data_IF_289237182496
#
_entry.id   IF_289237182496
#
_cell.length_a   1.000
_cell.length_b   1.000
_cell.length_c   1.000
_cell.angle_alpha   90.00
_cell.angle_beta   90.00
_cell.angle_gamma   90.00
#
_symmetry.space_group_name_H-M   'P 1'
#
loop_
_entity.id
_entity.type
_entity.pdbx_description
1 polymer ?
2 non-polymer ?
3 non-polymer ?
4 non-polymer ?
5 non-polymer ?
6 water ?
#
# COMPACT_ATOMS: atom_id res chain seq x y z
N UNK A 1 -17.13 20.98 -6.92
CA UNK A 1 -18.16 21.57 -6.06
C UNK A 1 -18.06 21.02 -4.65
N UNK A 2 -18.43 21.85 -3.67
CA UNK A 2 -18.48 21.46 -2.28
C UNK A 2 -19.93 21.12 -1.94
N UNK A 3 -20.18 19.86 -1.58
CA UNK A 3 -21.52 19.43 -1.22
C UNK A 3 -22.07 20.30 -0.09
N UNK A 4 -23.37 20.61 -0.16
CA UNK A 4 -23.95 21.46 0.87
C UNK A 4 -23.86 20.84 2.27
N UNK A 5 -23.73 19.52 2.39
CA UNK A 5 -23.61 18.90 3.70
C UNK A 5 -22.16 18.67 4.14
N UNK A 6 -21.18 19.03 3.32
CA UNK A 6 -19.79 18.99 3.78
C UNK A 6 -19.51 20.18 4.71
N UNK A 7 -18.59 19.96 5.65
CA UNK A 7 -18.11 21.03 6.51
C UNK A 7 -16.71 21.43 6.05
N UNK A 8 -16.52 22.72 5.81
CA UNK A 8 -15.20 23.27 5.48
C UNK A 8 -14.88 24.32 6.54
N UNK A 9 -13.86 24.05 7.35
CA UNK A 9 -13.53 24.97 8.43
C UNK A 9 -13.18 26.34 7.85
N UNK A 10 -13.55 27.43 8.52
CA UNK A 10 -13.25 28.77 7.96
C UNK A 10 -11.77 29.03 7.71
N UNK A 11 -10.87 28.38 8.46
CA UNK A 11 -9.44 28.55 8.24
C UNK A 11 -8.87 27.64 7.16
N UNK A 12 -9.61 26.63 6.72
CA UNK A 12 -9.12 25.79 5.64
C UNK A 12 -9.16 26.56 4.32
N UNK A 13 -8.31 26.14 3.39
CA UNK A 13 -8.23 26.79 2.08
C UNK A 13 -8.56 25.70 1.05
N UNK A 14 -9.78 25.70 0.53
CA UNK A 14 -10.18 24.75 -0.51
C UNK A 14 -10.24 25.51 -1.82
N UNK A 15 -9.36 25.17 -2.76
CA UNK A 15 -9.28 25.92 -4.00
C UNK A 15 -10.45 25.58 -4.92
N UNK A 16 -10.94 26.60 -5.64
CA UNK A 16 -12.06 26.41 -6.54
C UNK A 16 -11.75 25.30 -7.55
N UNK A 17 -12.70 24.38 -7.70
CA UNK A 17 -12.53 23.20 -8.53
C UNK A 17 -12.43 21.91 -7.72
N UNK A 18 -11.98 22.00 -6.47
CA UNK A 18 -11.99 20.83 -5.59
C UNK A 18 -13.41 20.29 -5.46
N UNK A 19 -13.52 18.96 -5.40
CA UNK A 19 -14.80 18.27 -5.20
C UNK A 19 -14.80 17.68 -3.80
N UNK A 20 -15.78 18.08 -2.98
CA UNK A 20 -15.88 17.62 -1.59
C UNK A 20 -17.26 16.98 -1.40
N UNK A 21 -17.27 15.70 -0.99
CA UNK A 21 -18.50 14.93 -0.94
C UNK A 21 -19.37 15.21 0.28
N UNK A 22 -20.55 14.58 0.26
CA UNK A 22 -21.53 14.78 1.32
C UNK A 22 -20.95 14.39 2.67
N UNK A 23 -21.21 15.21 3.68
CA UNK A 23 -20.82 14.92 5.06
C UNK A 23 -19.32 14.72 5.23
N UNK A 24 -18.52 15.18 4.27
CA UNK A 24 -17.08 15.24 4.50
C UNK A 24 -16.78 16.36 5.48
N UNK A 25 -15.56 16.34 6.03
CA UNK A 25 -15.16 17.34 7.01
C UNK A 25 -13.73 17.78 6.70
N UNK A 26 -13.55 19.07 6.42
CA UNK A 26 -12.22 19.62 6.17
C UNK A 26 -11.88 20.49 7.37
N UNK A 27 -10.95 20.01 8.22
CA UNK A 27 -10.63 20.66 9.47
C UNK A 27 -9.78 21.92 9.31
N UNK A 28 -9.51 22.56 10.43
CA UNK A 28 -8.79 23.84 10.40
C UNK A 28 -7.40 23.71 9.79
N UNK A 29 -7.02 24.74 9.04
CA UNK A 29 -5.69 24.89 8.45
C UNK A 29 -5.35 23.80 7.44
N UNK A 30 -6.36 23.12 6.87
CA UNK A 30 -6.10 22.22 5.75
C UNK A 30 -6.01 23.01 4.45
N UNK A 31 -5.27 22.44 3.48
CA UNK A 31 -5.16 23.00 2.14
C UNK A 31 -5.58 21.90 1.17
N UNK A 32 -6.49 22.22 0.25
CA UNK A 32 -7.02 21.26 -0.70
C UNK A 32 -6.95 21.90 -2.09
N UNK A 33 -6.19 21.29 -3.00
CA UNK A 33 -5.97 21.85 -4.31
C UNK A 33 -7.15 21.66 -5.23
N UNK A 34 -7.09 22.32 -6.38
CA UNK A 34 -8.25 22.37 -7.30
C UNK A 34 -8.55 21.09 -8.06
N UNK A 35 -7.62 20.13 -8.09
CA UNK A 35 -7.83 18.86 -8.77
C UNK A 35 -8.06 17.71 -7.79
N UNK A 36 -8.38 18.03 -6.54
CA UNK A 36 -8.64 17.04 -5.51
C UNK A 36 -10.11 16.68 -5.46
N UNK A 37 -10.41 15.39 -5.31
CA UNK A 37 -11.76 14.89 -5.03
C UNK A 37 -11.73 14.16 -3.69
N UNK A 38 -12.59 14.58 -2.77
CA UNK A 38 -12.67 13.98 -1.44
C UNK A 38 -14.06 13.38 -1.30
N UNK A 39 -14.10 12.07 -1.02
CA UNK A 39 -15.34 11.34 -1.02
C UNK A 39 -16.22 11.58 0.22
N UNK A 40 -17.44 11.08 0.10
CA UNK A 40 -18.45 11.21 1.14
C UNK A 40 -17.94 10.73 2.50
N UNK A 41 -18.13 11.56 3.53
CA UNK A 41 -17.81 11.18 4.89
C UNK A 41 -16.34 11.23 5.25
N UNK A 42 -15.46 11.55 4.32
CA UNK A 42 -14.04 11.57 4.65
C UNK A 42 -13.71 12.77 5.52
N UNK A 43 -12.79 12.57 6.46
CA UNK A 43 -12.41 13.60 7.41
C UNK A 43 -10.93 13.91 7.24
N UNK A 44 -10.61 15.20 7.07
CA UNK A 44 -9.25 15.71 7.24
C UNK A 44 -9.21 16.44 8.59
N UNK A 45 -8.48 15.88 9.56
CA UNK A 45 -8.62 16.36 10.94
C UNK A 45 -8.26 17.84 11.06
N UNK A 46 -7.03 18.20 10.67
CA UNK A 46 -6.51 19.56 10.68
C UNK A 46 -5.13 19.49 10.06
N UNK A 47 -4.62 20.63 9.61
CA UNK A 47 -3.23 20.74 9.13
C UNK A 47 -2.88 19.65 8.12
N UNK A 48 -3.78 19.35 7.19
CA UNK A 48 -3.57 18.37 6.14
C UNK A 48 -3.39 19.10 4.81
N UNK A 49 -2.38 18.67 4.02
CA UNK A 49 -2.17 19.19 2.68
C UNK A 49 -2.58 18.09 1.69
N UNK A 50 -3.55 18.40 0.83
CA UNK A 50 -3.93 17.50 -0.27
C UNK A 50 -3.87 18.30 -1.56
N UNK A 51 -3.07 17.83 -2.52
CA UNK A 51 -2.94 18.55 -3.78
C UNK A 51 -2.69 17.55 -4.92
N UNK A 52 -2.41 18.08 -6.10
CA UNK A 52 -2.26 17.26 -7.29
C UNK A 52 -3.60 16.73 -7.80
N UNK A 53 -3.50 15.88 -8.83
CA UNK A 53 -4.67 15.18 -9.35
C UNK A 53 -4.88 13.96 -8.47
N UNK A 54 -5.77 14.11 -7.48
CA UNK A 54 -5.84 13.19 -6.35
C UNK A 54 -7.30 12.89 -6.04
N UNK A 55 -7.66 11.61 -6.07
CA UNK A 55 -9.02 11.15 -5.79
C UNK A 55 -9.00 10.33 -4.51
N UNK A 56 -9.80 10.73 -3.53
CA UNK A 56 -9.88 10.07 -2.24
C UNK A 56 -11.32 9.61 -2.04
N UNK A 57 -11.48 8.34 -1.62
CA UNK A 57 -12.79 7.74 -1.48
C UNK A 57 -13.51 8.18 -0.22
N UNK A 58 -14.41 7.31 0.25
CA UNK A 58 -15.34 7.65 1.30
C UNK A 58 -14.89 7.13 2.65
N UNK A 59 -15.32 7.83 3.71
CA UNK A 59 -15.12 7.38 5.09
C UNK A 59 -13.64 7.22 5.45
N UNK A 60 -12.77 7.94 4.79
CA UNK A 60 -11.37 7.97 5.20
C UNK A 60 -11.19 8.89 6.40
N UNK A 61 -10.15 8.60 7.20
CA UNK A 61 -9.74 9.47 8.30
C UNK A 61 -8.27 9.82 8.09
N UNK A 62 -7.99 11.09 7.83
CA UNK A 62 -6.65 11.55 7.52
C UNK A 62 -6.23 12.54 8.59
N UNK A 63 -5.16 12.22 9.31
CA UNK A 63 -4.75 12.98 10.49
C UNK A 63 -3.80 14.12 10.15
N UNK A 64 -3.59 14.98 11.13
CA UNK A 64 -2.82 16.21 10.97
C UNK A 64 -1.40 15.92 10.48
N UNK A 65 -0.88 16.84 9.67
CA UNK A 65 0.48 16.89 9.17
C UNK A 65 0.73 15.85 8.08
N UNK A 66 -0.33 15.21 7.59
CA UNK A 66 -0.23 14.35 6.42
C UNK A 66 -0.14 15.18 5.14
N UNK A 67 0.54 14.62 4.14
CA UNK A 67 0.70 15.23 2.83
C UNK A 67 0.32 14.21 1.79
N UNK A 68 -0.78 14.46 1.08
CA UNK A 68 -1.41 13.49 0.18
C UNK A 68 -1.47 14.11 -1.21
N UNK A 69 -0.85 13.47 -2.19
CA UNK A 69 -0.84 13.93 -3.57
C UNK A 69 0.38 14.75 -3.95
N UNK A 70 1.29 14.97 -3.01
CA UNK A 70 2.39 15.91 -3.19
C UNK A 70 3.36 15.43 -4.27
N UNK A 71 4.10 16.39 -4.84
CA UNK A 71 5.22 16.12 -5.73
C UNK A 71 6.09 15.02 -5.13
N UNK A 72 6.45 14.03 -5.94
CA UNK A 72 7.26 12.92 -5.45
C UNK A 72 8.73 13.33 -5.36
N UNK A 73 9.56 12.42 -4.86
CA UNK A 73 10.97 12.71 -4.60
C UNK A 73 11.90 12.13 -5.65
N UNK A 74 11.35 11.53 -6.70
CA UNK A 74 12.14 11.03 -7.82
C UNK A 74 12.73 12.21 -8.59
N UNK A 75 14.06 12.25 -8.67
CA UNK A 75 14.71 13.32 -9.42
C UNK A 75 14.29 13.34 -10.88
N UNK A 76 13.74 12.24 -11.40
CA UNK A 76 13.30 12.22 -12.79
C UNK A 76 12.00 12.99 -12.99
N UNK A 77 11.23 13.18 -11.93
CA UNK A 77 9.95 13.86 -12.05
C UNK A 77 10.16 15.33 -12.39
N UNK A 78 9.34 15.87 -13.29
CA UNK A 78 9.57 17.21 -13.80
C UNK A 78 8.31 18.08 -13.73
N UNK A 79 7.33 17.68 -12.93
CA UNK A 79 6.10 18.42 -12.78
C UNK A 79 4.94 17.95 -13.63
N UNK A 80 5.06 16.79 -14.25
CA UNK A 80 3.99 16.32 -15.13
C UNK A 80 2.73 16.03 -14.31
N UNK A 81 1.56 16.22 -14.92
CA UNK A 81 0.30 15.88 -14.24
C UNK A 81 0.18 14.39 -14.07
N UNK A 82 0.62 13.89 -12.92
CA UNK A 82 0.42 12.51 -12.54
C UNK A 82 -0.62 12.46 -11.41
N UNK A 83 -0.89 11.26 -10.89
CA UNK A 83 -2.13 11.05 -10.13
C UNK A 83 -1.89 10.23 -8.88
N UNK A 84 -2.83 10.39 -7.95
CA UNK A 84 -2.97 9.56 -6.76
C UNK A 84 -4.43 9.09 -6.69
N UNK A 85 -4.62 7.81 -6.35
CA UNK A 85 -5.95 7.27 -6.06
C UNK A 85 -5.90 6.60 -4.70
N UNK A 86 -6.86 6.94 -3.84
CA UNK A 86 -7.01 6.36 -2.51
C UNK A 86 -8.45 5.89 -2.35
N UNK A 87 -8.62 4.66 -1.88
CA UNK A 87 -9.94 4.08 -1.72
C UNK A 87 -10.72 4.53 -0.49
N UNK A 88 -11.41 3.61 0.16
CA UNK A 88 -12.37 3.91 1.21
C UNK A 88 -11.91 3.40 2.57
N UNK A 89 -12.35 4.08 3.63
CA UNK A 89 -12.21 3.59 5.01
C UNK A 89 -10.75 3.38 5.42
N UNK A 90 -9.84 4.17 4.85
CA UNK A 90 -8.46 4.14 5.30
C UNK A 90 -8.26 5.01 6.53
N UNK A 91 -7.32 4.61 7.38
CA UNK A 91 -6.87 5.42 8.50
C UNK A 91 -5.45 5.84 8.20
N UNK A 92 -5.26 7.12 7.94
CA UNK A 92 -4.01 7.66 7.43
C UNK A 92 -3.52 8.63 8.50
N UNK A 93 -2.48 8.23 9.21
CA UNK A 93 -2.14 8.84 10.49
C UNK A 93 -1.20 10.04 10.31
N UNK A 94 -0.82 10.65 11.43
CA UNK A 94 -0.06 11.89 11.42
C UNK A 94 1.21 11.74 10.59
N UNK A 95 1.48 12.74 9.76
CA UNK A 95 2.74 12.85 9.01
C UNK A 95 2.90 11.83 7.91
N UNK A 96 1.89 10.99 7.63
CA UNK A 96 1.98 10.11 6.46
C UNK A 96 2.17 10.96 5.20
N UNK A 97 3.00 10.46 4.28
CA UNK A 97 3.15 11.07 2.96
C UNK A 97 2.76 10.08 1.88
N UNK A 98 1.93 10.51 0.94
CA UNK A 98 1.56 9.71 -0.21
C UNK A 98 1.80 10.57 -1.43
N UNK A 99 2.74 10.18 -2.28
CA UNK A 99 3.19 11.05 -3.37
C UNK A 99 2.64 10.60 -4.72
N UNK A 100 2.52 11.58 -5.62
CA UNK A 100 1.97 11.35 -6.94
C UNK A 100 2.93 10.53 -7.79
N UNK A 101 2.40 9.88 -8.82
CA UNK A 101 3.22 9.05 -9.69
C UNK A 101 4.19 9.83 -10.58
N UNK A 102 4.94 9.08 -11.38
CA UNK A 102 5.79 9.65 -12.43
C UNK A 102 5.31 9.13 -13.78
N UNK A 103 5.52 9.93 -14.82
CA UNK A 103 5.21 9.46 -16.17
C UNK A 103 5.94 8.16 -16.45
N UNK A 104 7.22 8.12 -16.09
CA UNK A 104 8.06 6.96 -16.37
C UNK A 104 7.52 5.71 -15.70
N UNK A 105 6.94 5.85 -14.52
CA UNK A 105 6.44 4.73 -13.76
C UNK A 105 4.99 4.38 -13.94
N UNK A 106 4.28 5.00 -14.89
CA UNK A 106 2.88 4.68 -15.14
C UNK A 106 1.90 5.76 -14.76
N UNK A 107 2.34 6.79 -14.02
CA UNK A 107 1.54 7.96 -13.76
C UNK A 107 0.63 7.90 -12.55
N UNK A 108 0.67 6.81 -11.77
CA UNK A 108 -0.35 6.61 -10.73
C UNK A 108 0.23 6.00 -9.48
N UNK A 109 -0.04 6.64 -8.34
CA UNK A 109 0.16 6.01 -7.04
C UNK A 109 -1.21 5.62 -6.51
N UNK A 110 -1.36 4.37 -6.09
CA UNK A 110 -2.68 3.88 -5.72
C UNK A 110 -2.67 3.21 -4.35
N UNK A 111 -3.69 3.52 -3.56
CA UNK A 111 -3.94 2.89 -2.26
C UNK A 111 -5.38 2.40 -2.25
N UNK A 112 -5.60 1.17 -1.78
CA UNK A 112 -6.95 0.63 -1.76
C UNK A 112 -7.79 1.09 -0.58
N UNK A 113 -8.43 0.13 0.10
CA UNK A 113 -9.42 0.42 1.12
C UNK A 113 -9.09 -0.33 2.40
N UNK A 114 -9.58 0.20 3.52
CA UNK A 114 -9.47 -0.45 4.82
C UNK A 114 -8.02 -0.65 5.26
N UNK A 115 -7.12 0.21 4.81
CA UNK A 115 -5.72 0.17 5.22
C UNK A 115 -5.50 1.01 6.47
N UNK A 116 -4.44 0.67 7.22
CA UNK A 116 -3.98 1.49 8.33
C UNK A 116 -2.54 1.88 8.02
N UNK A 117 -2.32 3.18 7.79
CA UNK A 117 -1.01 3.74 7.51
C UNK A 117 -0.59 4.55 8.74
N UNK A 118 0.33 4.00 9.52
CA UNK A 118 0.66 4.61 10.81
C UNK A 118 1.59 5.81 10.61
N UNK A 119 1.90 6.48 11.73
CA UNK A 119 2.62 7.76 11.72
C UNK A 119 3.85 7.70 10.81
N UNK A 120 3.98 8.68 9.91
CA UNK A 120 5.15 8.84 9.06
C UNK A 120 5.40 7.65 8.14
N UNK A 121 4.39 6.84 7.87
CA UNK A 121 4.53 5.90 6.77
C UNK A 121 4.68 6.70 5.48
N UNK A 122 5.44 6.14 4.52
CA UNK A 122 5.71 6.84 3.26
C UNK A 122 5.34 5.95 2.09
N UNK A 123 4.44 6.45 1.22
CA UNK A 123 4.04 5.76 0.00
C UNK A 123 4.58 6.60 -1.14
N UNK A 124 5.68 6.13 -1.75
CA UNK A 124 6.36 6.87 -2.80
C UNK A 124 5.58 6.82 -4.12
N UNK A 125 6.05 7.61 -5.08
CA UNK A 125 5.52 7.58 -6.44
C UNK A 125 5.39 6.16 -6.98
N UNK A 126 4.28 5.91 -7.67
CA UNK A 126 4.02 4.70 -8.46
C UNK A 126 3.89 3.45 -7.62
N UNK A 127 3.76 3.59 -6.30
CA UNK A 127 3.48 2.44 -5.47
C UNK A 127 2.03 2.02 -5.64
N UNK A 128 1.76 0.74 -5.34
CA UNK A 128 0.41 0.20 -5.30
C UNK A 128 0.23 -0.53 -3.97
N UNK A 129 -0.59 0.05 -3.09
CA UNK A 129 -0.99 -0.59 -1.84
C UNK A 129 -2.39 -1.12 -2.01
N UNK A 130 -2.61 -2.37 -1.60
CA UNK A 130 -3.88 -3.03 -1.79
C UNK A 130 -4.94 -2.68 -0.76
N UNK A 131 -5.66 -3.68 -0.27
CA UNK A 131 -6.69 -3.51 0.76
C UNK A 131 -6.27 -4.20 2.05
N UNK A 132 -6.71 -3.65 3.18
CA UNK A 132 -6.52 -4.25 4.49
C UNK A 132 -5.06 -4.37 4.90
N UNK A 133 -4.19 -3.53 4.33
CA UNK A 133 -2.79 -3.52 4.71
C UNK A 133 -2.55 -2.72 5.98
N UNK A 134 -1.41 -2.99 6.64
CA UNK A 134 -0.91 -2.18 7.74
C UNK A 134 0.55 -1.81 7.46
N UNK A 135 0.85 -0.51 7.47
CA UNK A 135 2.22 0.00 7.53
C UNK A 135 2.41 0.66 8.89
N UNK A 136 3.34 0.13 9.69
CA UNK A 136 3.58 0.66 11.02
C UNK A 136 4.40 1.94 10.94
N UNK A 137 4.64 2.58 12.09
CA UNK A 137 5.33 3.87 12.10
C UNK A 137 6.63 3.80 11.31
N UNK A 138 6.86 4.83 10.48
CA UNK A 138 8.09 5.04 9.73
C UNK A 138 8.33 3.99 8.67
N UNK A 139 7.38 3.11 8.40
CA UNK A 139 7.54 2.17 7.29
C UNK A 139 7.65 2.95 5.99
N UNK A 140 8.64 2.62 5.17
CA UNK A 140 9.04 3.49 4.08
C UNK A 140 9.14 2.69 2.78
N UNK A 141 8.29 3.02 1.80
CA UNK A 141 8.34 2.37 0.49
C UNK A 141 9.07 3.28 -0.50
N UNK A 142 10.10 2.74 -1.15
CA UNK A 142 10.68 3.44 -2.29
C UNK A 142 9.70 3.41 -3.46
N UNK A 143 10.08 4.04 -4.57
CA UNK A 143 9.16 4.12 -5.71
C UNK A 143 8.82 2.75 -6.28
N UNK A 144 7.64 2.65 -6.87
CA UNK A 144 7.20 1.49 -7.64
C UNK A 144 6.97 0.22 -6.81
N UNK A 145 6.90 0.32 -5.48
CA UNK A 145 6.71 -0.85 -4.63
C UNK A 145 5.26 -1.29 -4.63
N UNK A 146 5.00 -2.60 -4.62
CA UNK A 146 3.65 -3.13 -4.41
C UNK A 146 3.54 -3.73 -3.01
N UNK A 147 2.46 -3.40 -2.31
CA UNK A 147 2.10 -4.03 -1.05
C UNK A 147 0.72 -4.64 -1.29
N UNK A 148 0.68 -5.97 -1.37
CA UNK A 148 -0.54 -6.65 -1.77
C UNK A 148 -1.50 -6.83 -0.59
N UNK A 149 -2.73 -7.26 -0.89
CA UNK A 149 -3.81 -7.31 0.10
C UNK A 149 -3.37 -7.98 1.40
N UNK A 150 -3.77 -7.39 2.52
CA UNK A 150 -3.57 -7.91 3.88
C UNK A 150 -2.11 -7.92 4.34
N UNK A 151 -1.16 -7.50 3.51
CA UNK A 151 0.24 -7.51 3.95
C UNK A 151 0.46 -6.49 5.07
N UNK A 152 1.36 -6.82 6.00
CA UNK A 152 1.69 -5.96 7.13
C UNK A 152 3.20 -5.71 7.16
N UNK A 153 3.60 -4.46 7.35
CA UNK A 153 5.01 -4.08 7.37
C UNK A 153 5.28 -3.41 8.71
N UNK A 154 6.24 -3.95 9.46
CA UNK A 154 6.52 -3.51 10.81
C UNK A 154 7.24 -2.17 10.90
N UNK A 155 7.33 -1.68 12.13
CA UNK A 155 7.87 -0.34 12.34
C UNK A 155 9.32 -0.23 11.91
N UNK A 156 9.67 0.94 11.35
CA UNK A 156 11.03 1.29 10.94
C UNK A 156 11.51 0.53 9.71
N UNK A 157 10.64 -0.24 9.05
CA UNK A 157 11.09 -1.08 7.95
C UNK A 157 11.00 -0.33 6.62
N UNK A 158 12.00 -0.54 5.77
CA UNK A 158 12.03 0.12 4.47
C UNK A 158 12.08 -0.94 3.37
N UNK A 159 11.51 -0.60 2.21
CA UNK A 159 11.41 -1.51 1.08
C UNK A 159 12.04 -0.85 -0.15
N UNK A 160 12.99 -1.56 -0.77
CA UNK A 160 13.73 -1.09 -1.94
C UNK A 160 12.81 -0.97 -3.16
N UNK A 161 13.14 -0.06 -4.07
CA UNK A 161 12.28 0.24 -5.20
C UNK A 161 11.93 -1.01 -6.01
N UNK A 162 10.70 -1.03 -6.54
CA UNK A 162 10.14 -2.08 -7.39
C UNK A 162 9.82 -3.40 -6.69
N UNK A 163 10.19 -3.56 -5.40
CA UNK A 163 9.90 -4.82 -4.74
C UNK A 163 8.40 -5.04 -4.59
N UNK A 164 8.02 -6.32 -4.54
CA UNK A 164 6.65 -6.76 -4.25
C UNK A 164 6.61 -7.38 -2.86
N UNK A 165 5.73 -6.85 -2.01
CA UNK A 165 5.36 -7.46 -0.74
C UNK A 165 4.06 -8.23 -0.97
N UNK A 166 4.14 -9.56 -1.02
CA UNK A 166 3.00 -10.37 -1.43
C UNK A 166 1.82 -10.34 -0.46
N UNK A 167 0.69 -10.87 -0.95
CA UNK A 167 -0.52 -10.89 -0.15
C UNK A 167 -0.32 -11.66 1.16
N UNK A 168 -0.89 -11.13 2.25
CA UNK A 168 -0.88 -11.78 3.57
C UNK A 168 0.53 -11.94 4.15
N UNK A 169 1.52 -11.23 3.59
CA UNK A 169 2.86 -11.25 4.15
C UNK A 169 2.89 -10.51 5.49
N UNK A 170 3.82 -10.91 6.36
CA UNK A 170 4.15 -10.12 7.55
C UNK A 170 5.63 -9.84 7.55
N UNK A 171 6.01 -8.56 7.38
CA UNK A 171 7.41 -8.16 7.45
C UNK A 171 7.67 -7.60 8.84
N UNK A 172 8.67 -8.13 9.53
CA UNK A 172 8.99 -7.65 10.86
C UNK A 172 9.40 -6.19 10.85
N UNK A 173 9.43 -5.62 12.05
CA UNK A 173 9.99 -4.31 12.22
C UNK A 173 11.52 -4.30 12.08
N UNK A 174 12.07 -3.11 11.95
CA UNK A 174 13.52 -2.91 11.87
C UNK A 174 14.15 -3.76 10.77
N UNK A 175 13.47 -3.88 9.63
CA UNK A 175 13.94 -4.74 8.55
C UNK A 175 14.16 -3.92 7.28
N UNK A 176 14.92 -4.48 6.36
CA UNK A 176 15.16 -3.83 5.08
C UNK A 176 14.89 -4.84 3.99
N UNK A 177 13.89 -4.60 3.16
CA UNK A 177 13.48 -5.57 2.14
C UNK A 177 14.12 -5.16 0.82
N UNK A 178 14.95 -6.05 0.26
CA UNK A 178 15.65 -5.74 -0.98
C UNK A 178 15.18 -6.59 -2.17
N UNK A 179 14.36 -7.61 -1.93
CA UNK A 179 13.86 -8.46 -3.00
C UNK A 179 12.37 -8.73 -2.77
N UNK A 180 11.77 -9.53 -3.65
CA UNK A 180 10.33 -9.76 -3.59
C UNK A 180 9.97 -10.80 -2.53
N UNK A 181 8.84 -10.58 -1.87
CA UNK A 181 8.40 -11.46 -0.79
C UNK A 181 7.16 -12.22 -1.27
N UNK A 182 7.23 -13.53 -1.45
CA UNK A 182 6.06 -14.29 -1.92
C UNK A 182 4.87 -14.13 -0.99
N UNK A 183 3.65 -14.30 -1.50
CA UNK A 183 2.47 -14.26 -0.62
C UNK A 183 2.58 -15.26 0.51
N UNK A 184 1.98 -14.89 1.65
CA UNK A 184 1.73 -15.77 2.80
C UNK A 184 2.97 -15.92 3.68
N UNK A 185 4.07 -15.23 3.40
CA UNK A 185 5.38 -15.45 4.02
C UNK A 185 5.62 -14.45 5.15
N UNK A 186 6.32 -14.91 6.18
CA UNK A 186 6.88 -14.05 7.21
C UNK A 186 8.30 -13.71 6.80
N UNK A 187 8.67 -12.43 6.86
CA UNK A 187 10.01 -12.00 6.50
C UNK A 187 10.56 -11.06 7.57
N UNK A 188 11.87 -11.14 7.81
CA UNK A 188 12.46 -10.29 8.84
C UNK A 188 13.95 -10.18 8.57
N UNK A 189 14.54 -9.06 8.96
CA UNK A 189 15.99 -8.90 8.95
C UNK A 189 16.47 -7.80 8.02
N UNK A 190 17.80 -7.65 7.98
CA UNK A 190 18.48 -6.63 7.18
C UNK A 190 19.67 -7.27 6.49
N UNK A 191 19.48 -7.75 5.25
CA UNK A 191 18.21 -7.67 4.53
C UNK A 191 17.26 -8.79 4.94
N UNK A 192 15.98 -8.59 4.64
CA UNK A 192 14.95 -9.51 5.10
C UNK A 192 15.07 -10.88 4.43
N UNK A 193 14.84 -11.92 5.21
CA UNK A 193 14.86 -13.30 4.76
C UNK A 193 13.58 -13.98 5.24
N UNK A 194 13.21 -15.11 4.62
CA UNK A 194 11.92 -15.73 4.93
C UNK A 194 11.97 -16.61 6.18
N UNK A 195 10.89 -16.56 6.96
CA UNK A 195 10.78 -17.35 8.18
C UNK A 195 9.47 -18.14 8.20
N UNK A 196 9.11 -18.76 7.09
CA UNK A 196 7.96 -19.62 7.07
C UNK A 196 6.67 -18.90 6.72
N UNK A 197 5.58 -19.62 6.89
CA UNK A 197 4.26 -19.15 6.48
C UNK A 197 3.62 -18.40 7.63
N UNK A 198 2.88 -17.34 7.28
CA UNK A 198 2.11 -16.52 8.22
C UNK A 198 0.84 -17.26 8.63
N UNK A 199 1.05 -18.37 9.35
CA UNK A 199 -0.06 -19.27 9.66
C UNK A 199 -1.14 -18.55 10.48
N UNK A 200 -0.73 -17.78 11.49
CA UNK A 200 -1.73 -17.17 12.36
C UNK A 200 -2.59 -16.15 11.60
N UNK A 201 -1.99 -15.36 10.71
CA UNK A 201 -2.77 -14.46 9.90
C UNK A 201 -3.80 -15.17 9.03
N UNK A 202 -3.36 -16.25 8.37
CA UNK A 202 -4.29 -17.00 7.51
C UNK A 202 -5.43 -17.58 8.34
N UNK A 203 -5.12 -18.14 9.51
CA UNK A 203 -6.12 -18.65 10.44
C UNK A 203 -7.18 -17.60 10.74
N UNK A 204 -6.75 -16.41 11.17
CA UNK A 204 -7.69 -15.37 11.56
C UNK A 204 -8.51 -14.86 10.38
N UNK A 205 -8.02 -15.02 9.16
CA UNK A 205 -8.69 -14.50 7.97
C UNK A 205 -9.54 -15.56 7.28
N UNK A 206 -9.76 -16.71 7.93
CA UNK A 206 -10.72 -17.66 7.43
C UNK A 206 -10.18 -18.71 6.49
N UNK A 207 -8.87 -18.76 6.28
CA UNK A 207 -8.31 -19.82 5.45
C UNK A 207 -8.54 -21.18 6.09
N UNK A 208 -8.92 -22.17 5.28
CA UNK A 208 -9.17 -23.52 5.77
C UNK A 208 -7.86 -24.22 6.15
N UNK A 209 -8.01 -25.26 6.96
CA UNK A 209 -6.85 -26.08 7.30
C UNK A 209 -6.17 -26.63 6.05
N UNK A 210 -6.97 -27.07 5.07
CA UNK A 210 -6.42 -27.63 3.83
C UNK A 210 -5.67 -26.58 3.03
N UNK A 211 -6.22 -25.36 2.98
CA UNK A 211 -5.54 -24.31 2.23
C UNK A 211 -4.21 -23.93 2.89
N UNK A 212 -4.18 -23.87 4.22
CA UNK A 212 -2.93 -23.52 4.88
C UNK A 212 -1.90 -24.62 4.69
N UNK A 213 -2.32 -25.88 4.78
CA UNK A 213 -1.39 -26.97 4.52
C UNK A 213 -0.81 -26.87 3.11
N UNK A 214 -1.67 -26.63 2.11
CA UNK A 214 -1.18 -26.52 0.74
C UNK A 214 -0.21 -25.35 0.61
N UNK A 215 -0.51 -24.24 1.27
CA UNK A 215 0.39 -23.08 1.25
C UNK A 215 1.72 -23.42 1.92
N UNK A 216 1.68 -24.14 3.03
CA UNK A 216 2.92 -24.59 3.65
C UNK A 216 3.71 -25.50 2.70
N UNK A 217 3.01 -26.40 2.00
CA UNK A 217 3.72 -27.26 1.04
C UNK A 217 4.29 -26.48 -0.13
N UNK A 218 3.60 -25.42 -0.58
CA UNK A 218 4.16 -24.58 -1.62
C UNK A 218 5.39 -23.84 -1.12
N UNK A 219 5.34 -23.37 0.12
CA UNK A 219 6.51 -22.74 0.74
C UNK A 219 7.69 -23.70 0.75
N UNK A 220 7.43 -24.97 1.09
CA UNK A 220 8.51 -25.94 1.14
C UNK A 220 9.11 -26.18 -0.24
N UNK A 221 8.27 -26.24 -1.27
CA UNK A 221 8.78 -26.37 -2.63
C UNK A 221 9.76 -25.26 -2.96
N UNK A 222 9.42 -24.02 -2.57
CA UNK A 222 10.24 -22.87 -2.94
C UNK A 222 11.54 -22.87 -2.16
N UNK A 223 11.48 -23.10 -0.85
CA UNK A 223 12.61 -22.84 0.02
C UNK A 223 13.25 -24.07 0.64
N UNK A 224 12.59 -25.23 0.60
CA UNK A 224 13.15 -26.41 1.25
C UNK A 224 13.44 -27.55 0.30
N UNK A 225 12.84 -27.57 -0.88
CA UNK A 225 13.03 -28.70 -1.79
C UNK A 225 14.43 -28.72 -2.38
N UNK A 226 15.07 -27.56 -2.50
CA UNK A 226 16.37 -27.47 -3.13
C UNK A 226 16.34 -27.36 -4.64
N UNK A 227 15.17 -27.35 -5.26
CA UNK A 227 15.04 -27.18 -6.69
C UNK A 227 15.11 -25.70 -7.05
N UNK A 228 15.31 -25.44 -8.34
CA UNK A 228 15.26 -24.07 -8.83
C UNK A 228 13.83 -23.57 -8.86
N UNK A 229 13.68 -22.24 -8.92
CA UNK A 229 12.35 -21.66 -9.04
C UNK A 229 11.67 -22.12 -10.33
N UNK A 230 12.44 -22.26 -11.42
CA UNK A 230 11.86 -22.69 -12.68
C UNK A 230 11.32 -24.12 -12.59
N UNK A 231 11.95 -24.97 -11.79
CA UNK A 231 11.43 -26.32 -11.59
C UNK A 231 10.16 -26.32 -10.75
N UNK A 232 10.11 -25.47 -9.73
CA UNK A 232 9.00 -25.54 -8.79
C UNK A 232 7.76 -24.83 -9.33
N UNK A 233 7.92 -23.85 -10.22
CA UNK A 233 6.75 -23.15 -10.74
C UNK A 233 5.66 -24.09 -11.24
N UNK A 234 5.94 -25.03 -12.15
CA UNK A 234 4.88 -25.96 -12.57
C UNK A 234 4.38 -26.86 -11.45
N UNK A 235 5.24 -27.19 -10.47
CA UNK A 235 4.76 -27.97 -9.33
C UNK A 235 3.80 -27.17 -8.48
N UNK A 236 4.02 -25.86 -8.35
CA UNK A 236 3.10 -25.02 -7.61
C UNK A 236 1.80 -24.85 -8.38
N UNK A 237 1.89 -24.69 -9.70
CA UNK A 237 0.68 -24.60 -10.52
C UNK A 237 -0.13 -25.88 -10.41
N UNK A 238 0.55 -27.03 -10.38
CA UNK A 238 -0.14 -28.31 -10.22
C UNK A 238 -0.88 -28.36 -8.88
N UNK A 239 -0.21 -27.92 -7.81
CA UNK A 239 -0.85 -27.89 -6.51
C UNK A 239 -2.07 -26.96 -6.52
N UNK A 240 -1.98 -25.83 -7.23
CA UNK A 240 -3.08 -24.89 -7.32
C UNK A 240 -4.30 -25.48 -8.03
N UNK A 241 -4.11 -26.53 -8.84
CA UNK A 241 -5.26 -27.18 -9.45
C UNK A 241 -6.24 -27.70 -8.40
N UNK A 242 -5.74 -28.09 -7.23
CA UNK A 242 -6.58 -28.57 -6.14
C UNK A 242 -6.91 -27.50 -5.11
N UNK A 243 -5.94 -26.68 -4.75
CA UNK A 243 -6.11 -25.66 -3.72
C UNK A 243 -5.97 -24.28 -4.37
N UNK A 244 -7.07 -23.59 -4.65
CA UNK A 244 -6.97 -22.33 -5.42
C UNK A 244 -6.17 -21.26 -4.70
N UNK A 245 -6.07 -21.32 -3.37
CA UNK A 245 -5.26 -20.33 -2.67
C UNK A 245 -3.81 -20.35 -3.14
N UNK A 246 -3.32 -21.48 -3.62
CA UNK A 246 -1.93 -21.59 -4.04
C UNK A 246 -1.67 -20.80 -5.33
N UNK A 247 -2.72 -20.45 -6.07
CA UNK A 247 -2.55 -19.66 -7.28
C UNK A 247 -1.92 -18.31 -7.00
N UNK A 248 -2.08 -17.78 -5.77
CA UNK A 248 -1.45 -16.51 -5.44
C UNK A 248 0.05 -16.54 -5.71
N UNK A 249 0.70 -17.70 -5.51
CA UNK A 249 2.12 -17.82 -5.84
C UNK A 249 2.34 -17.63 -7.34
N UNK A 250 1.58 -18.35 -8.16
CA UNK A 250 1.71 -18.21 -9.61
C UNK A 250 1.56 -16.76 -10.05
N UNK A 251 0.51 -16.09 -9.55
CA UNK A 251 0.27 -14.70 -9.95
C UNK A 251 1.43 -13.82 -9.51
N UNK A 252 1.95 -14.06 -8.31
CA UNK A 252 3.09 -13.29 -7.81
C UNK A 252 4.34 -13.52 -8.65
N UNK A 253 4.63 -14.77 -9.02
CA UNK A 253 5.83 -15.06 -9.81
C UNK A 253 5.82 -14.27 -11.11
N UNK A 254 4.64 -14.08 -11.70
CA UNK A 254 4.55 -13.40 -12.99
C UNK A 254 4.84 -11.91 -12.87
N UNK A 255 4.63 -11.34 -11.69
CA UNK A 255 4.90 -9.93 -11.42
C UNK A 255 6.30 -9.69 -10.87
N UNK A 256 6.91 -10.70 -10.24
CA UNK A 256 8.19 -10.53 -9.57
C UNK A 256 9.28 -10.16 -10.56
N UNK A 257 10.02 -9.08 -10.26
CA UNK A 257 11.14 -8.68 -11.09
C UNK A 257 12.48 -8.65 -10.39
N UNK A 258 12.54 -8.83 -9.06
CA UNK A 258 13.79 -8.68 -8.33
C UNK A 258 14.31 -9.98 -7.75
N UNK A 259 13.67 -11.11 -8.05
CA UNK A 259 13.98 -12.36 -7.40
C UNK A 259 13.36 -12.41 -6.01
N UNK A 260 13.41 -13.60 -5.42
CA UNK A 260 12.77 -13.81 -4.12
C UNK A 260 13.77 -13.59 -2.99
N UNK A 261 13.28 -13.09 -1.85
CA UNK A 261 14.11 -13.08 -0.67
C UNK A 261 14.48 -14.53 -0.34
N UNK A 262 15.69 -14.73 0.17
CA UNK A 262 16.16 -16.08 0.46
C UNK A 262 17.07 -16.07 1.67
N UNK A 263 17.24 -17.23 2.27
CA UNK A 263 18.04 -17.37 3.48
C UNK A 263 19.48 -16.91 3.26
X LIG B 1 13.01 6.06 -7.80
X LIG B 1 13.96 5.21 -8.63
X LIG B 1 13.21 4.34 -9.63
X LIG B 1 15.63 8.37 -6.46
X LIG B 1 13.81 6.80 -6.74
X LIG B 1 17.60 -2.22 2.64
X LIG B 1 16.56 -1.48 1.80
X LIG B 1 16.54 0.02 2.16
X LIG B 1 15.50 0.76 1.31
X LIG B 1 15.41 2.26 1.63
X LIG B 1 14.33 2.95 0.80
X LIG B 1 14.16 4.44 1.15
X LIG B 1 13.11 5.09 0.24
X LIG B 1 12.75 6.54 0.58
X LIG B 1 11.61 7.07 -0.31
X LIG B 1 12.18 7.53 -1.66
X LIG B 1 11.04 7.67 -2.68
X LIG B 1 10.08 8.68 -2.30
X LIG B 1 11.59 8.15 -4.01
X LIG B 1 12.42 7.14 -4.76
X LIG B 1 12.64 5.99 -4.41
X LIG B 1 13.00 7.68 -5.98
X LIG B 1 14.81 7.70 -7.45
X LIG B 1 16.12 9.59 -6.72
X LIG B 1 16.98 10.22 -5.67
X LIG B 1 15.85 10.15 -7.76
X LIG B 1 12.00 5.24 -7.20
X LIG B 1 12.50 5.16 -10.57
X LIG B 1 14.86 6.11 -9.31
X LIG B 1 15.66 6.90 -8.42
X LIG B 1 16.51 6.04 -7.68
X LIG B 1 17.83 5.45 -8.37
X LIG B 1 18.80 5.04 -7.28
X LIG B 1 17.39 4.42 -9.38
X LIG B 1 18.30 6.80 -9.07
X LIG B 1 19.60 7.19 -9.94
X LIG B 1 20.04 6.04 -10.79
X LIG B 1 19.28 8.53 -10.53
X LIG B 1 20.68 7.48 -8.79
X LIG B 1 20.43 8.51 -7.83
X LIG B 1 21.75 9.06 -7.29
X LIG B 1 22.58 7.99 -6.83
X LIG B 1 22.52 9.77 -8.38
X LIG B 1 23.00 11.01 -7.87
X LIG B 1 23.68 8.84 -8.70
X LIG B 1 24.85 9.61 -9.03
X LIG B 1 23.89 8.11 -7.39
X LIG B 1 24.47 6.78 -7.56
X LIG B 1 23.79 5.83 -8.25
X LIG B 1 24.35 4.55 -8.38
X LIG B 1 25.59 4.29 -7.79
X LIG B 1 26.09 3.14 -7.91
X LIG B 1 26.24 5.25 -7.11
X LIG B 1 25.72 6.48 -6.97
X LIG B 1 26.32 7.37 -6.32
X LIG C 1 2.03 21.20 -8.73
X LIG C 1 1.18 20.47 -7.72
X LIG C 1 2.94 20.22 -9.43
X LIG C 1 2.86 22.25 -8.03
X LIG C 1 1.13 21.86 -9.76
X LIG D 1 -1.45 22.16 -6.60
X LIG D 1 -0.23 21.94 -5.74
X LIG D 1 -2.45 22.99 -5.84
X LIG D 1 -2.07 20.82 -6.96
X LIG D 1 -1.05 22.87 -7.87
X LIG E 1 -6.95 -3.90 8.15
X LIG E 1 -8.29 -3.71 8.81
X LIG E 1 -5.90 -2.49 8.61
X LIG E 1 -6.09 -5.18 9.10
X LIG E 1 -6.39 -1.59 8.31
X LIG E 1 -4.98 -2.56 8.11
X LIG E 1 -5.75 -2.48 9.65
X LIG E 1 -6.59 -6.11 8.97
X LIG E 1 -6.08 -4.92 10.13
X LIG E 1 -5.09 -5.28 8.75
X LIG F 1 -10.53 6.73 -6.04
X LIG F 1 -11.47 7.24 -4.99
X LIG F 1 -10.38 4.92 -5.88
X LIG F 1 -11.33 6.84 -7.66
X LIG F 1 -9.94 4.68 -4.95
X LIG F 1 -9.78 4.55 -6.66
X LIG F 1 -11.34 4.48 -5.95
X LIG F 1 -11.62 7.85 -7.85
X LIG F 1 -12.20 6.23 -7.67
X LIG F 1 -10.67 6.51 -8.42
X LIG G 1 -3.24 -8.46 -4.16
X LIG G 1 -2.28 -9.02 -5.17
X LIG G 1 -4.33 -7.33 -5.04
X LIG G 1 -4.38 -9.83 -3.78
X LIG G 1 -3.75 -6.56 -5.49
X LIG G 1 -5.02 -6.89 -4.36
X LIG G 1 -4.86 -7.85 -5.79
X LIG G 1 -3.85 -10.60 -3.30
X LIG G 1 -4.80 -10.19 -4.69
X LIG G 1 -5.16 -9.48 -3.16
X LIG H 1 20.36 -2.16 -0.58
X LIG H 1 21.19 -2.03 0.54
X LIG H 1 21.18 -0.81 1.23
X LIG H 1 18.95 2.59 -0.20
X LIG H 1 17.52 4.65 -0.83
X LIG H 1 16.73 6.79 -1.84
X LIG H 1 15.54 6.90 -2.91
X LIG H 1 16.37 5.50 -4.33
X LIG H 1 17.54 4.99 -3.39
X LIG H 1 18.92 5.65 -3.75
X LIG H 1 20.02 5.08 -2.90
X LIG H 1 20.55 5.84 -1.85
X LIG H 1 21.56 5.31 -1.04
X LIG H 1 22.05 4.04 -1.29
X LIG H 1 21.53 3.27 -2.34
X LIG H 1 20.51 3.80 -3.15
X LIG H 1 20.32 -3.44 -1.35
X LIG H 1 17.94 3.25 -0.95
X LIG H 1 19.64 0.09 -0.21
X LIG H 1 19.57 -1.08 -0.96
X LIG H 1 18.86 1.25 -0.61
X LIG H 1 17.24 5.40 -1.99
X LIG H 1 20.42 0.25 0.88
X LIG H 1 17.83 1.18 -1.56
X LIG H 1 17.28 2.37 -1.76
X LIG H 1 17.46 5.18 0.28
X LIG H 1 16.17 6.85 -4.15
X LIG H 1 21.83 -2.85 0.86
X LIG H 1 21.80 -0.65 2.12
X LIG H 1 19.65 3.02 0.52
X LIG H 1 17.51 7.52 -2.04
X LIG H 1 16.38 6.99 -0.84
X LIG H 1 14.98 7.83 -2.86
X LIG H 1 14.82 6.08 -2.87
X LIG H 1 15.40 5.02 -4.12
X LIG H 1 16.58 5.35 -5.39
X LIG H 1 17.55 3.91 -3.52
X LIG H 1 19.17 5.50 -4.81
X LIG H 1 18.90 6.73 -3.64
X LIG H 1 20.17 6.84 -1.66
X LIG H 1 21.96 5.91 -0.24
X LIG H 1 22.84 3.63 -0.66
X LIG H 1 21.90 2.27 -2.53
X LIG H 1 20.10 3.21 -3.97
X LIG H 1 20.60 -4.29 -0.72
X LIG H 1 21.00 -3.42 -2.19
X LIG H 1 19.33 -3.64 -1.74
X LIG H 1 18.92 -1.17 -1.83
X LIG H 1 17.49 0.35 -2.05
#
# INVERSE_FOLDING_TARGET
MIDKSAFVHPTAIVEEGASIGANAHIGPFCIVGPHVEIGEGTVLKSHVVVNGHTKIGRDNEIYQFASIGEVNQDLKYAGEPTRVEIGDRNRIRESVTIHRGTVQGGGLTKVGSDNLLMINAHIAHDCTVGNRCILANNATLAGHVSVDDFAIIGGMTAVHQFCIIGAHVMVGGCSGVAQDVPPYVIAQGNHATPFGVNIEGLKRRGFSREAITAIRNAYKLIYRSGKTLDEVKPEIAELAETYPEVKAFTDFFARSTRGLIRHHHHHH
U20 C4 C5 C6 N2 C3 CCB CCA CBZ CBY CBX CBW CBV CBU CBS CBR CBL CBJ OCC CBI CAM OAY O3 C2 CAP CAQ OAR O4 O6 O5 C1 O1 PAO OAT OAS OAN PAU OAW OAV O5' C5' C4' O4' C3' O3' C2' O2' C1' NAX CBP CBO CBN OBQ NBM CBK OBT
PO4 P O1 O2 O3 O4
PO4 P O1 O2 O3 O4
DMS S O C1 C2 H11 H12 H13 H21 H22 H23
DMS S O C1 C2 H11 H12 H13 H21 H22 H23
DMS S O C1 C2 H11 H12 H13 H21 H22 H23
O5P C1 C2 C3 C11 C12 C15 C16 C18 C19 C20 C21 C22 C23 C24 C25 C26 C27 C10 C5 C6 C7 N13 N4 N8 N9 O14 O17 H28 H29 H32 H33 H34 H35 H36 H38 H37 H39 H40 H41 H42 H43 H44 H45 H46 H49 H47 H48 H30 H31
#
